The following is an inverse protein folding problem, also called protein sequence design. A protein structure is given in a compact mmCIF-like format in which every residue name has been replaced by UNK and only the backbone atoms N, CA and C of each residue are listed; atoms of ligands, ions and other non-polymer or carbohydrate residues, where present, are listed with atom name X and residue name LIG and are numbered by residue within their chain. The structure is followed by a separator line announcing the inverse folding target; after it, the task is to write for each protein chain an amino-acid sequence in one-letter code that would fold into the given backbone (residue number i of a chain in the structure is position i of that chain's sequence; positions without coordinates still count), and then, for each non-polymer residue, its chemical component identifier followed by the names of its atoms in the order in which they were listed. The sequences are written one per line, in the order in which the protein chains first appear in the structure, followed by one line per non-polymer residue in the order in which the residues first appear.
data_IF_474254701316
#
_entry.id   IF_474254701316
#
_cell.length_a   1.000
_cell.length_b   1.000
_cell.length_c   1.000
_cell.angle_alpha   90.00
_cell.angle_beta   90.00
_cell.angle_gamma   90.00
#
_symmetry.space_group_name_H-M   'P 1'
#
loop_
_entity.id
_entity.type
_entity.pdbx_description
1 polymer ?
#
# COMPACT_ATOMS: atom_id res chain seq x y z
N UNK A 1 -25.95 56.19 20.81
CA UNK A 1 -25.74 54.53 20.56
C UNK A 1 -23.64 54.84 19.66
N UNK A 2 -23.44 54.16 20.32
CA UNK A 2 -21.87 53.91 19.60
C UNK A 2 -20.47 53.59 20.80
N UNK A 3 -20.84 51.98 21.18
CA UNK A 3 -19.93 51.42 22.00
C UNK A 3 -19.98 50.20 21.75
N UNK A 4 -19.91 49.15 20.91
CA UNK A 4 -19.77 47.83 21.39
C UNK A 4 -19.25 47.52 19.76
N UNK A 5 -18.72 48.21 18.57
CA UNK A 5 -18.29 47.97 17.63
C UNK A 5 -16.06 47.73 18.03
N UNK A 6 -16.03 48.14 18.87
CA UNK A 6 -14.82 47.91 19.11
C UNK A 6 -14.27 46.39 19.73
N UNK A 7 -15.12 46.08 20.51
CA UNK A 7 -15.00 44.60 21.16
C UNK A 7 -14.84 43.61 20.22
N UNK A 8 -15.41 43.55 19.59
CA UNK A 8 -15.72 41.97 18.55
C UNK A 8 -14.95 42.39 17.62
N UNK A 9 -13.60 43.45 17.19
CA UNK A 9 -12.77 43.64 16.17
C UNK A 9 -11.42 42.54 16.81
N UNK A 10 -11.28 43.09 18.70
CA UNK A 10 -10.25 42.77 19.26
C UNK A 10 -10.34 40.98 19.32
N UNK A 11 -11.31 40.22 19.88
CA UNK A 11 -11.63 39.13 19.83
C UNK A 11 -11.32 38.49 18.63
N UNK A 12 -11.56 38.61 17.11
CA UNK A 12 -11.69 38.21 16.47
C UNK A 12 -9.83 38.26 15.79
N UNK A 13 -9.42 39.42 16.21
CA UNK A 13 -7.72 39.82 15.92
C UNK A 13 -7.12 38.53 16.88
N UNK A 14 -7.41 38.60 17.96
CA UNK A 14 -6.60 37.78 19.04
C UNK A 14 -6.90 36.29 18.37
N UNK A 15 -8.31 36.02 18.21
CA UNK A 15 -7.84 34.93 17.45
C UNK A 15 -7.39 34.45 16.06
N UNK A 16 -6.82 35.32 15.03
CA UNK A 16 -6.11 35.36 14.29
C UNK A 16 -4.34 35.18 14.13
N UNK A 17 -4.43 35.78 15.54
CA UNK A 17 -2.83 36.09 15.71
C UNK A 17 -2.58 34.55 16.67
N UNK A 18 -3.67 33.81 17.43
CA UNK A 18 -3.67 32.46 17.90
C UNK A 18 -3.17 31.57 16.81
N UNK A 19 -4.26 31.57 15.68
CA UNK A 19 -4.01 30.63 15.01
C UNK A 19 -2.49 31.14 13.99
N UNK A 20 -2.39 32.13 13.64
CA UNK A 20 -1.00 32.53 13.24
C UNK A 20 0.04 31.38 14.01
N UNK A 21 -0.17 31.73 15.00
CA UNK A 21 1.16 31.44 16.04
C UNK A 21 1.11 29.95 16.30
N UNK A 22 -0.08 28.80 15.92
CA UNK A 22 -0.27 27.59 16.03
C UNK A 22 0.34 27.07 14.49
N UNK A 23 0.25 27.82 13.31
CA UNK A 23 0.47 27.39 12.03
C UNK A 23 2.06 27.77 12.33
N UNK A 24 2.52 28.38 12.80
CA UNK A 24 3.88 28.76 13.14
C UNK A 24 4.95 27.64 13.71
N UNK A 25 3.96 27.35 14.74
CA UNK A 25 4.41 26.20 15.94
C UNK A 25 4.75 25.13 14.69
N UNK A 26 3.94 24.75 14.40
CA UNK A 26 3.41 23.30 13.52
C UNK A 26 4.53 23.42 12.55
N UNK A 27 4.96 24.89 12.01
CA UNK A 27 6.12 24.67 10.65
C UNK A 27 7.20 24.28 11.82
N UNK A 28 7.54 25.10 12.55
CA UNK A 28 8.86 25.21 12.90
C UNK A 28 9.12 23.80 13.98
N UNK A 29 8.01 22.90 13.78
CA UNK A 29 8.04 21.43 14.97
C UNK A 29 8.75 20.72 13.22
N UNK A 30 7.28 20.76 12.44
CA UNK A 30 8.18 20.01 11.15
C UNK A 30 9.43 20.20 10.76
N UNK A 31 9.86 21.52 10.79
CA UNK A 31 11.31 22.05 10.30
C UNK A 31 12.39 21.32 11.68
N UNK A 32 12.44 21.34 13.08
CA UNK A 32 12.92 20.57 13.46
C UNK A 32 13.03 18.67 13.79
N UNK A 33 11.55 18.32 13.27
CA UNK A 33 11.97 16.96 13.09
C UNK A 33 12.49 16.63 11.30
N UNK A 34 12.55 17.47 10.41
CA UNK A 34 13.04 17.58 9.42
C UNK A 34 15.24 17.53 9.60
N UNK A 35 15.12 18.47 10.51
CA UNK A 35 16.53 18.70 10.97
C UNK A 35 17.48 17.40 11.72
N UNK A 36 16.03 16.86 12.56
CA UNK A 36 16.64 15.76 13.67
C UNK A 36 16.80 14.41 12.79
N UNK A 37 15.90 14.12 12.35
CA UNK A 37 15.42 12.86 11.30
C UNK A 37 15.75 12.75 10.00
N UNK A 38 16.48 14.57 9.30
CA UNK A 38 16.47 14.41 7.78
C UNK A 38 15.32 14.50 6.77
N UNK A 39 15.42 14.83 5.76
CA UNK A 39 14.04 14.60 4.77
C UNK A 39 13.73 13.13 4.69
N UNK A 40 12.39 12.32 4.87
CA UNK A 40 12.13 11.45 4.88
C UNK A 40 12.70 10.68 3.30
N UNK A 41 13.58 9.96 3.13
CA UNK A 41 13.91 9.47 1.86
C UNK A 41 13.47 8.63 1.13
N UNK A 42 12.62 8.88 0.09
CA UNK A 42 12.43 8.09 -0.92
C UNK A 42 12.96 6.57 -1.18
N UNK A 43 12.27 5.78 -0.78
CA UNK A 43 12.51 4.42 -0.85
C UNK A 43 12.69 3.83 -2.30
N UNK A 44 13.59 4.43 -2.95
CA UNK A 44 13.35 3.68 -4.69
C UNK A 44 14.92 2.88 -5.01
N UNK A 45 15.45 2.53 -3.39
CA UNK A 45 16.70 2.01 -3.39
C UNK A 45 16.44 0.49 -3.63
N UNK A 46 17.52 -0.35 -4.28
CA UNK A 46 17.87 -1.78 -3.98
C UNK A 46 18.17 -1.65 -2.12
N UNK A 47 17.33 -2.22 -1.12
CA UNK A 47 17.90 -2.46 0.15
C UNK A 47 19.44 -2.87 0.57
N UNK A 48 20.33 -2.10 1.47
CA UNK A 48 21.26 -3.13 1.77
C UNK A 48 21.70 -4.54 1.33
N UNK A 49 20.22 -5.25 2.08
CA UNK A 49 20.44 -6.66 1.65
C UNK A 49 20.33 -7.68 0.06
N UNK A 50 19.95 -6.32 -0.72
CA UNK A 50 19.62 -6.78 -2.29
C UNK A 50 18.53 -7.08 -2.43
N UNK A 51 17.34 -6.52 -1.34
CA UNK A 51 15.72 -6.52 -1.58
C UNK A 51 15.42 -5.58 -1.92
N UNK A 52 14.03 -5.14 -2.64
CA UNK A 52 13.41 -4.05 -2.55
C UNK A 52 12.22 -4.04 -1.64
N UNK A 53 11.98 -2.35 -1.48
CA UNK A 53 10.63 -2.31 -0.59
C UNK A 53 9.27 -2.35 -1.35
N UNK A 54 8.29 -2.48 -0.72
CA UNK A 54 7.03 -2.76 -1.14
C UNK A 54 5.75 -1.87 -0.24
N UNK A 55 5.58 -1.20 -0.24
CA UNK A 55 4.20 -0.89 0.48
C UNK A 55 3.22 -2.20 0.73
N UNK A 56 2.79 -2.09 2.02
CA UNK A 56 1.74 -3.19 2.10
C UNK A 56 0.66 -2.49 2.35
N UNK A 57 0.40 -1.14 2.38
CA UNK A 57 -0.65 0.11 2.30
C UNK A 57 -0.63 1.31 1.50
N UNK A 58 -0.77 2.18 2.28
CA UNK A 58 -0.26 3.97 1.00
C UNK A 58 1.24 4.11 0.83
N UNK A 59 1.34 3.86 -0.30
CA UNK A 59 2.17 4.02 -0.86
C UNK A 59 3.12 5.63 -0.42
N UNK A 60 2.35 6.50 0.07
CA UNK A 60 3.11 7.54 0.02
C UNK A 60 3.45 7.78 2.05
N UNK A 61 2.88 7.02 2.61
CA UNK A 61 3.37 7.01 3.82
C UNK A 61 5.00 6.08 4.45
N UNK A 62 6.35 7.26 4.60
CA UNK A 62 6.89 6.22 4.87
C UNK A 62 6.58 5.50 6.34
N UNK A 63 7.03 4.67 6.62
CA UNK A 63 7.61 3.61 7.42
C UNK A 63 8.60 3.39 8.24
N UNK A 64 9.08 3.34 9.32
CA UNK A 64 10.02 3.26 10.04
C UNK A 64 10.28 1.42 9.63
N UNK A 65 11.38 1.35 9.28
CA UNK A 65 12.17 0.19 8.11
C UNK A 65 12.39 -0.42 9.77
N UNK A 66 11.96 -2.36 9.78
CA UNK A 66 12.76 -2.97 10.68
C UNK A 66 14.37 -2.61 10.11
N UNK A 67 15.28 -2.52 11.24
CA UNK A 67 16.45 -3.14 10.27
C UNK A 67 16.22 -4.76 10.44
N UNK A 68 16.46 -5.23 9.42
CA UNK A 68 17.01 -6.37 9.19
C UNK A 68 18.28 -6.49 9.09
N UNK A 69 19.18 -6.80 10.22
CA UNK A 69 20.34 -7.31 10.09
C UNK A 69 20.84 -8.67 9.82
N UNK A 70 20.10 -9.71 9.24
CA UNK A 70 20.58 -10.98 8.79
C UNK A 70 20.20 -10.82 7.26
N UNK A 71 21.48 -11.82 7.21
CA UNK A 71 21.43 -12.02 5.18
C UNK A 71 20.49 -13.30 5.11
N UNK A 72 19.43 -13.49 3.90
CA UNK A 72 19.08 -14.32 3.85
C UNK A 72 19.50 -15.57 3.45
N UNK A 73 19.32 -16.64 4.01
CA UNK A 73 20.02 -18.19 3.57
C UNK A 73 19.58 -18.69 2.35
N UNK A 74 20.62 -19.35 1.72
CA UNK A 74 20.27 -19.87 0.02
C UNK A 74 19.20 -21.12 0.44
N UNK A 75 18.75 -21.23 1.25
CA UNK A 75 17.80 -22.43 2.00
C UNK A 75 17.22 -22.30 2.57
N UNK A 76 15.49 -21.84 2.50
CA UNK A 76 14.97 -21.53 3.49
C UNK A 76 14.08 -22.85 3.93
N UNK A 77 13.48 -23.52 5.30
CA UNK A 77 12.31 -24.53 5.69
C UNK A 77 11.37 -24.20 5.11
N UNK A 78 10.31 -24.52 4.55
CA UNK A 78 9.01 -24.60 3.99
C UNK A 78 8.29 -25.61 3.82
N UNK A 79 7.15 -25.61 5.36
CA UNK A 79 6.50 -26.68 5.95
C UNK A 79 7.28 -28.00 6.20
N UNK A 80 7.05 -28.85 5.35
CA UNK A 80 7.59 -30.48 5.16
C UNK A 80 9.16 -30.22 4.60
N UNK A 81 9.40 -29.41 3.93
CA UNK A 81 10.37 -29.17 2.84
C UNK A 81 11.57 -27.83 3.06
N UNK A 82 13.15 -28.14 2.34
CA UNK A 82 13.73 -26.99 2.12
C UNK A 82 13.50 -26.28 0.38
N UNK A 83 13.49 -25.09 0.63
CA UNK A 83 13.11 -24.23 -0.43
C UNK A 83 14.15 -23.58 -0.72
N UNK A 84 15.28 -23.96 -2.30
CA UNK A 84 16.43 -23.10 -2.71
C UNK A 84 15.67 -22.03 -3.29
N UNK A 85 16.56 -21.08 -2.82
CA UNK A 85 15.97 -19.04 -2.74
C UNK A 85 16.82 -18.76 -3.78
N UNK A 86 18.06 -19.59 -3.68
CA UNK A 86 18.93 -18.98 -4.03
C UNK A 86 19.45 -18.12 -6.07
N UNK A 87 18.02 -18.54 -6.97
CA UNK A 87 17.46 -18.20 -7.69
C UNK A 87 16.71 -16.79 -7.95
N UNK A 88 16.17 -16.38 -6.99
CA UNK A 88 16.01 -15.64 -6.47
C UNK A 88 16.77 -14.73 -6.21
N UNK A 89 17.34 -14.54 -4.99
CA UNK A 89 18.77 -13.99 -4.78
C UNK A 89 19.62 -13.37 -6.48
N UNK A 90 20.04 -14.61 -7.17
CA UNK A 90 20.62 -14.86 -8.18
C UNK A 90 20.27 -13.60 -9.27
N UNK A 91 18.62 -13.40 -9.27
CA UNK A 91 18.11 -12.72 -10.22
C UNK A 91 18.70 -11.16 -10.90
N UNK A 92 19.17 -10.79 -12.48
CA UNK A 92 19.26 -9.23 -12.27
C UNK A 92 17.58 -8.41 -12.21
N UNK A 93 16.32 -9.25 -12.07
CA UNK A 93 15.81 -8.51 -11.76
C UNK A 93 15.54 -9.28 -10.09
N UNK A 94 15.11 -8.02 -9.61
CA UNK A 94 14.30 -7.95 -8.19
C UNK A 94 13.14 -9.07 -8.27
N UNK A 95 13.54 -9.81 -7.66
CA UNK A 95 11.95 -11.45 -6.85
C UNK A 95 12.03 -11.09 -5.94
N UNK A 96 12.90 -10.55 -4.75
CA UNK A 96 12.64 -10.47 -3.33
C UNK A 96 12.20 -9.01 -3.02
N UNK A 97 11.04 -9.28 -2.41
CA UNK A 97 10.36 -7.75 -1.67
C UNK A 97 10.64 -7.58 -0.13
N UNK A 98 11.25 -6.43 0.16
CA UNK A 98 10.72 -6.06 1.72
C UNK A 98 9.59 -5.36 2.11
N UNK A 99 8.47 -6.20 2.73
CA UNK A 99 7.37 -5.66 3.31
C UNK A 99 7.42 -4.32 4.01
N UNK A 100 6.78 -2.93 3.87
CA UNK A 100 7.30 -2.27 4.15
C UNK A 100 5.33 -1.95 4.63
N UNK A 101 5.18 -1.59 5.83
CA UNK A 101 3.55 -1.19 6.59
C UNK A 101 2.59 -2.54 7.05
N UNK A 102 1.90 -2.56 8.10
CA UNK A 102 1.19 -3.41 8.89
C UNK A 102 -0.50 -4.05 7.84
N UNK A 103 -0.18 -2.86 6.87
CA UNK A 103 -1.68 -3.26 5.88
C UNK A 103 -2.08 -4.42 5.67
N UNK A 104 -1.07 -5.59 5.48
CA UNK A 104 -1.37 -6.89 4.84
C UNK A 104 -1.34 -7.95 6.51
N UNK A 105 -1.50 -7.78 7.58
CA UNK A 105 -1.19 -8.41 8.68
C UNK A 105 -2.34 -9.01 8.78
N UNK A 106 -3.56 -9.07 8.76
CA UNK A 106 -4.58 -9.86 8.39
C UNK A 106 -4.72 -11.17 7.55
N UNK A 107 -3.50 -10.99 7.04
CA UNK A 107 -3.35 -12.36 5.83
C UNK A 107 -2.10 -12.81 6.33
N UNK A 108 -2.03 -12.44 7.48
CA UNK A 108 -0.67 -13.08 7.92
C UNK A 108 0.91 -12.74 7.50
N UNK A 109 0.76 -11.11 6.83
CA UNK A 109 2.49 -10.61 6.54
C UNK A 109 2.35 -9.33 6.87
N UNK A 110 3.56 -9.49 7.06
CA UNK A 110 4.10 -8.30 8.53
C UNK A 110 5.17 -7.63 7.72
N UNK A 111 5.01 -6.41 8.59
CA UNK A 111 5.98 -5.16 8.31
C UNK A 111 7.06 -6.14 8.60
N UNK A 112 8.43 -5.88 7.68
CA UNK A 112 9.82 -6.61 7.73
C UNK A 112 9.69 -8.15 7.36
N UNK A 113 8.86 -8.81 6.52
CA UNK A 113 8.65 -9.95 6.27
C UNK A 113 8.64 -9.88 4.89
N UNK A 114 9.50 -10.86 3.88
CA UNK A 114 10.06 -10.87 2.92
C UNK A 114 9.62 -11.87 1.66
N UNK A 115 8.99 -11.26 0.67
CA UNK A 115 8.28 -11.87 -0.40
C UNK A 115 9.18 -12.40 -1.49
N UNK A 116 9.24 -13.47 -1.75
CA UNK A 116 9.23 -14.33 -2.91
C UNK A 116 8.37 -13.97 -4.34
N UNK A 117 8.58 -13.43 -5.27
CA UNK A 117 7.79 -12.71 -6.42
C UNK A 117 8.16 -13.56 -7.88
N UNK A 118 7.94 -13.84 -8.45
CA UNK A 118 7.99 -14.34 -9.96
C UNK A 118 7.00 -13.03 -10.21
N UNK A 119 8.04 -13.10 -11.26
CA UNK A 119 7.89 -11.56 -12.25
C UNK A 119 6.66 -12.45 -13.60
N UNK A 120 5.98 -11.68 -13.76
CA UNK A 120 5.02 -11.74 -14.58
C UNK A 120 4.49 -10.56 -15.90
N UNK A 121 4.55 -10.83 -17.39
CA UNK A 121 4.55 -10.38 -18.59
C UNK A 121 2.72 -9.53 -18.58
N UNK A 122 2.71 -8.68 -19.66
CA UNK A 122 1.66 -8.23 -19.91
C UNK A 122 0.26 -9.54 -20.03
N UNK A 123 0.73 -9.93 -20.82
CA UNK A 123 -0.21 -11.01 -20.80
C UNK A 123 -0.80 -12.49 -19.56
N UNK A 124 0.47 -12.78 -19.58
CA UNK A 124 0.06 -13.27 -17.64
C UNK A 124 -0.11 -12.55 -16.48
N UNK A 125 -0.03 -11.27 -16.91
CA UNK A 125 -0.86 -10.28 -15.52
C UNK A 125 -2.53 -9.94 -16.18
N UNK A 126 -2.88 -10.57 -17.09
CA UNK A 126 -4.32 -10.40 -17.48
C UNK A 126 -4.52 -11.79 -16.97
N UNK A 127 -4.12 -12.98 -16.56
CA UNK A 127 -4.72 -14.60 -16.00
C UNK A 127 -5.02 -14.45 -14.62
N UNK A 128 -4.39 -13.02 -13.72
CA UNK A 128 -4.44 -12.93 -12.36
C UNK A 128 -5.92 -13.13 -11.62
N UNK A 129 -5.88 -14.29 -11.30
CA UNK A 129 -7.44 -14.39 -10.68
C UNK A 129 -7.90 -13.57 -9.48
N UNK A 130 -8.44 -14.10 -8.75
CA UNK A 130 -8.88 -13.83 -7.24
C UNK A 130 -8.24 -14.75 -6.42
N UNK A 131 -7.88 -13.98 -5.36
CA UNK A 131 -7.38 -14.38 -4.14
C UNK A 131 -5.50 -14.48 -3.93
N UNK A 132 -4.75 -13.95 -5.42
CA UNK A 132 -3.28 -13.85 -5.19
C UNK A 132 -2.65 -12.53 -4.72
N UNK A 133 -1.69 -12.90 -4.17
CA UNK A 133 -0.92 -11.50 -3.49
C UNK A 133 0.30 -11.43 -5.02
N UNK A 134 -0.10 -9.73 -5.00
CA UNK A 134 0.54 -9.56 -6.46
C UNK A 134 1.39 -7.62 -5.77
N UNK A 135 2.13 -7.84 -6.64
CA UNK A 135 3.48 -6.63 -6.20
C UNK A 135 3.05 -5.90 -7.71
N UNK A 136 2.33 -4.29 -7.58
CA UNK A 136 2.02 -4.16 -8.29
C UNK A 136 3.20 -2.41 -8.73
N UNK A 137 3.33 -2.44 -9.67
CA UNK A 137 4.01 -0.37 -10.02
C UNK A 137 3.05 0.24 -8.94
N UNK A 138 3.53 1.62 -8.61
CA UNK A 138 2.93 2.65 -8.25
C UNK A 138 2.21 3.30 -9.26
N UNK A 139 0.77 4.07 -9.55
CA UNK A 139 0.85 4.93 -10.93
C UNK A 139 1.15 6.08 -10.90
N UNK A 140 2.07 6.92 -10.57
CA UNK A 140 2.56 8.26 -10.07
C UNK A 140 1.56 9.44 -10.54
N UNK A 141 1.09 8.98 -12.04
CA UNK A 141 -0.26 9.74 -12.57
C UNK A 141 -0.99 9.79 -11.86
N UNK A 142 -1.47 8.49 -10.79
CA UNK A 142 -3.13 8.70 -10.35
C UNK A 142 -2.24 9.63 -9.03
N UNK A 143 -1.17 9.12 -8.12
CA UNK A 143 -1.03 9.96 -6.98
C UNK A 143 -0.39 11.54 -7.45
N UNK A 144 -0.04 12.20 -8.26
CA UNK A 144 0.36 12.87 -8.69
C UNK A 144 -1.19 13.78 -9.20
N UNK A 145 -2.07 13.38 -9.40
CA UNK A 145 -3.56 14.09 -9.71
C UNK A 145 -4.26 14.36 -8.53
N UNK A 146 -3.40 13.56 -7.25
CA UNK A 146 -3.99 14.13 -6.35
C UNK A 146 -3.38 15.13 -4.91
N UNK A 147 -2.40 15.70 -5.68
CA UNK A 147 -0.85 16.28 -4.92
C UNK A 147 -0.09 15.36 -4.33
N UNK A 148 -0.20 14.02 -3.93
CA UNK A 148 0.62 13.51 -3.18
C UNK A 148 1.97 12.87 -3.21
N UNK A 149 2.97 13.20 -2.13
CA UNK A 149 4.40 12.74 -2.88
C UNK A 149 4.44 11.43 -2.67
N UNK A 150 4.90 10.82 -3.66
CA UNK A 150 5.36 8.59 -3.49
C UNK A 150 6.88 9.08 -2.48
N UNK A 151 6.50 7.63 -1.44
CA UNK A 151 8.00 7.05 -1.07
C UNK A 151 7.93 5.84 -1.73
N UNK A 152 7.17 4.74 -1.82
CA UNK A 152 7.30 3.53 -2.67
C UNK A 152 6.83 3.62 -4.16
N UNK A 153 7.44 2.81 -5.05
CA UNK A 153 7.53 2.45 -6.02
C UNK A 153 6.96 1.12 -6.58
N UNK A 154 6.68 0.51 -5.53
CA UNK A 154 5.92 -1.20 -5.27
C UNK A 154 4.85 -0.63 -4.28
N UNK A 155 3.68 -1.29 -4.60
CA UNK A 155 2.59 -1.54 -3.30
C UNK A 155 2.32 -2.96 -3.51
N UNK A 156 2.12 -3.76 -2.58
CA UNK A 156 1.45 -5.17 -2.50
C UNK A 156 -0.19 -5.08 -2.00
N UNK A 157 -0.72 -5.81 -2.69
CA UNK A 157 -2.07 -5.79 -2.99
C UNK A 157 -2.81 -7.37 -3.00
N UNK A 158 -3.95 -7.75 -2.28
CA UNK A 158 -4.64 -8.70 -2.58
C UNK A 158 -5.40 -8.54 -3.19
N UNK A 159 -5.40 -9.81 -4.49
CA UNK A 159 -6.73 -9.42 -5.45
C UNK A 159 -7.42 -10.17 -5.06
N UNK A 160 -9.26 -9.52 -5.52
CA UNK A 160 -10.24 -10.05 -5.00
C UNK A 160 -11.54 -10.52 -6.72
N UNK A 161 -11.41 -9.28 -7.62
CA UNK A 161 -11.89 -9.35 -8.34
C UNK A 161 -11.34 -9.04 -9.84
N UNK A 162 -11.55 -8.96 -10.75
CA UNK A 162 -11.25 -7.75 -12.33
C UNK A 162 -12.75 -7.37 -12.60
N UNK A 163 -12.61 -6.08 -12.49
CA UNK A 163 -14.30 -4.96 -12.47
C UNK A 163 -14.14 -4.10 -14.07
N UNK A 164 -14.83 -4.20 -15.02
CA UNK A 164 -15.01 -3.91 -15.69
C UNK A 164 -15.73 -2.34 -16.12
N UNK A 165 -14.77 -1.24 -16.46
CA UNK A 165 -15.23 0.06 -16.45
C UNK A 165 -16.05 0.57 -16.30
N UNK A 166 -17.20 0.02 -17.51
CA UNK A 166 -18.77 0.08 -17.41
C UNK A 166 -19.75 -0.44 -16.46
N UNK A 167 -18.99 -1.29 -15.74
CA UNK A 167 -20.29 -1.64 -14.77
C UNK A 167 -20.84 -0.85 -13.51
N UNK A 168 -21.98 -1.29 -13.10
CA UNK A 168 -22.34 -0.45 -12.45
C UNK A 168 -22.19 -0.60 -11.34
N UNK A 169 -21.93 0.03 -10.21
CA UNK A 169 -21.57 -0.34 -8.14
C UNK A 169 -22.08 -1.30 -7.62
N UNK A 170 -23.80 -1.42 -8.08
CA UNK A 170 -24.57 -2.12 -7.78
C UNK A 170 -24.49 -3.93 -8.27
N UNK A 171 -23.98 -3.75 -9.31
CA UNK A 171 -24.23 -5.45 -9.90
C UNK A 171 -22.36 -5.78 -9.51
N UNK A 172 -21.38 -4.59 -8.83
CA UNK A 172 -20.09 -4.70 -8.45
C UNK A 172 -20.68 -5.20 -6.90
N UNK A 173 -21.09 -4.59 -6.13
CA UNK A 173 -21.23 -5.32 -4.61
C UNK A 173 -22.02 -6.59 -5.07
N UNK A 174 -23.12 -6.84 -5.49
CA UNK A 174 -23.62 -7.95 -5.84
C UNK A 174 -22.63 -9.01 -6.20
N UNK A 175 -21.92 -8.65 -7.20
CA UNK A 175 -20.63 -9.82 -7.12
C UNK A 175 -19.98 -10.10 -6.26
N UNK A 176 -19.41 -9.25 -5.04
CA UNK A 176 -18.63 -9.38 -4.00
C UNK A 176 -19.69 -10.08 -3.26
N UNK A 177 -20.97 -9.73 -2.90
CA UNK A 177 -21.77 -10.71 -2.07
C UNK A 177 -21.39 -12.03 -2.15
N UNK A 178 -20.89 -12.40 -3.22
CA UNK A 178 -20.50 -13.86 -3.30
C UNK A 178 -19.22 -14.52 -3.18
N UNK A 179 -18.45 -13.43 -2.73
CA UNK A 179 -16.97 -13.49 -2.43
C UNK A 179 -16.64 -13.43 -1.24
N UNK A 180 -16.99 -12.40 -0.60
CA UNK A 180 -16.71 -11.94 1.38
C UNK A 180 -18.16 -11.84 2.07
N UNK A 181 -18.07 -11.68 3.25
CA UNK A 181 -19.21 -11.49 3.73
C UNK A 181 -18.88 -10.36 4.44
N UNK A 182 -17.92 -8.98 4.62
CA UNK A 182 -17.48 -8.38 4.83
C UNK A 182 -18.12 -6.74 3.76
N UNK A 183 -18.24 -7.51 2.67
CA UNK A 183 -19.10 -6.19 1.48
C UNK A 183 -20.93 -6.36 2.59
N UNK A 184 -21.43 -7.00 3.44
CA UNK A 184 -22.75 -7.06 3.91
C UNK A 184 -22.54 -5.94 4.64
N UNK A 185 -22.01 -4.76 5.38
CA UNK A 185 -21.79 -4.00 6.00
C UNK A 185 -21.76 -2.61 5.27
N UNK A 186 -22.89 -1.56 4.99
CA UNK A 186 -22.95 -0.69 4.72
C UNK A 186 -21.73 0.27 4.50
N UNK A 187 -20.75 0.26 5.77
CA UNK A 187 -19.17 0.89 6.17
C UNK A 187 -18.97 0.79 4.79
N UNK A 188 -18.87 -0.54 4.71
CA UNK A 188 -17.42 -1.30 3.32
C UNK A 188 -18.04 -1.01 2.27
N UNK A 189 -19.83 -0.71 1.74
CA UNK A 189 -20.11 -0.83 0.30
C UNK A 189 -19.62 0.72 0.34
N UNK A 190 -20.15 1.83 1.35
CA UNK A 190 -20.04 3.17 1.04
C UNK A 190 -18.51 3.31 0.58
N UNK A 191 -17.31 2.80 1.30
CA UNK A 191 -15.79 2.93 0.90
C UNK A 191 -15.35 2.49 -0.46
N UNK A 192 -16.11 1.43 -0.48
CA UNK A 192 -15.83 0.86 -1.72
C UNK A 192 -17.03 1.95 -3.10
N UNK A 193 -17.74 2.71 -3.08
CA UNK A 193 -18.38 2.87 -4.05
C UNK A 193 -17.70 4.62 -3.92
N UNK A 194 -17.22 4.90 -2.67
CA UNK A 194 -16.26 5.99 -3.35
C UNK A 194 -15.11 5.70 -3.98
N UNK A 195 -14.35 4.56 -3.89
CA UNK A 195 -12.94 4.06 -4.01
C UNK A 195 -13.60 3.81 -5.42
N UNK A 196 -14.25 3.54 -6.22
CA UNK A 196 -15.29 3.03 -7.30
C UNK A 196 -15.57 3.80 -8.15
N UNK A 197 -15.81 5.28 -7.63
CA UNK A 197 -16.29 6.20 -8.75
C UNK A 197 -15.24 7.20 -8.72
N UNK A 198 -14.04 7.28 -7.74
CA UNK A 198 -12.67 8.20 -7.76
C UNK A 198 -11.74 6.85 -9.17
N UNK A 199 -11.59 5.67 -9.04
CA UNK A 199 -11.23 5.01 -9.82
C UNK A 199 -11.62 5.00 -11.27
N UNK A 200 -13.02 4.64 -11.44
CA UNK A 200 -13.42 5.26 -13.10
C UNK A 200 -13.46 6.28 -13.59
N UNK A 201 -13.60 7.36 -12.58
CA UNK A 201 -13.07 8.60 -13.04
C UNK A 201 -12.16 8.76 -13.38
N UNK A 202 -10.56 8.39 -13.10
CA UNK A 202 -9.39 8.99 -13.33
C UNK A 202 -9.14 7.56 -14.38
N UNK A 203 -9.58 6.08 -14.53
CA UNK A 203 -9.40 5.32 -15.50
C UNK A 203 -10.16 4.80 -16.04
N UNK A 204 -10.75 6.02 -17.00
CA UNK A 204 -12.17 5.91 -17.94
C UNK A 204 -11.45 5.20 -19.10
N UNK A 205 -10.60 5.43 -19.35
CA UNK A 205 -10.32 4.64 -20.67
C UNK A 205 -9.37 3.18 -21.08
N UNK A 206 -9.42 2.66 -19.55
CA UNK A 206 -9.32 1.24 -19.24
C UNK A 206 -10.24 0.37 -19.67
N UNK A 207 -9.99 -1.20 -19.98
CA UNK A 207 -11.52 -1.69 -20.03
C UNK A 207 -11.82 -2.06 -19.01
N UNK A 208 -10.65 -2.80 -18.34
CA UNK A 208 -11.33 -3.36 -17.02
C UNK A 208 -9.59 -2.79 -15.81
N UNK A 209 -10.53 -3.24 -14.53
CA UNK A 209 -9.12 -2.88 -13.39
C UNK A 209 -9.63 -3.65 -12.69
N UNK A 210 -8.24 -4.59 -11.45
CA UNK A 210 -8.25 -5.30 -10.91
C UNK A 210 -8.45 -4.69 -9.38
N UNK A 211 -9.98 -5.21 -9.06
CA UNK A 211 -9.95 -4.52 -7.17
C UNK A 211 -9.33 -5.52 -6.84
N UNK A 212 -8.57 -4.89 -5.37
CA UNK A 212 -8.06 -5.43 -4.23
C UNK A 212 -8.29 -5.00 -3.10
N UNK A 213 -7.81 -5.90 -1.86
CA UNK A 213 -8.28 -5.66 -0.70
C UNK A 213 -6.90 -5.10 0.34
N UNK A 214 -6.47 -4.13 1.45
CA UNK A 214 -5.60 -3.96 2.57
C UNK A 214 -6.69 -3.87 3.72
N UNK A 215 -5.54 -3.52 4.49
CA UNK A 215 -6.68 -3.44 5.91
C UNK A 215 -5.88 -2.21 6.19
N UNK A 216 -6.57 -1.37 6.90
CA UNK A 216 -5.56 -0.37 7.59
C UNK A 216 -6.80 0.21 8.80
N UNK A 217 -5.41 0.09 10.04
CA UNK A 217 -6.13 0.01 11.66
C UNK A 217 -7.15 -1.31 11.34
N UNK A 218 -7.18 -2.63 10.88
CA UNK A 218 -8.30 -3.64 11.24
C UNK A 218 -9.38 -2.91 10.06
N UNK A 219 -9.83 -1.67 9.65
CA UNK A 219 -10.64 -1.73 8.92
C UNK A 219 -10.16 -1.91 7.39
N UNK A 220 -11.36 -2.93 6.42
CA UNK A 220 -10.96 -3.24 5.24
C UNK A 220 -11.12 -2.30 4.29
N UNK A 221 -10.03 -1.99 3.48
CA UNK A 221 -9.68 -0.90 2.08
C UNK A 221 -9.79 -1.60 0.69
N UNK A 222 -11.00 -0.85 -0.22
CA UNK A 222 -10.79 -1.33 -1.29
C UNK A 222 -9.91 -0.36 -1.59
N UNK A 223 -8.90 -0.91 -3.22
CA UNK A 223 -8.32 -0.14 -4.17
C UNK A 223 -8.60 -1.00 -5.75
N UNK A 224 -8.77 -0.06 -6.57
CA UNK A 224 -8.77 -0.13 -8.05
C UNK A 224 -7.45 -0.03 -8.84
N UNK A 225 -6.72 -0.47 -9.57
CA UNK A 225 -5.91 -0.81 -10.44
C UNK A 225 -5.62 -1.38 -11.20
N UNK A 226 -5.36 -0.47 -12.88
CA UNK A 226 -4.88 -1.37 -13.82
C UNK A 226 -3.95 -2.30 -14.33
N UNK A 227 -5.00 -3.46 -14.47
CA UNK A 227 -4.03 -5.08 -14.58
C UNK A 227 -2.47 -5.08 -15.17
N UNK A 228 -2.27 -3.95 -16.25
CA UNK A 228 -1.06 -3.73 -16.70
C UNK A 228 0.14 -3.48 -15.51
N UNK A 229 -0.27 -2.89 -14.48
CA UNK A 229 0.72 -2.62 -13.01
C UNK A 229 1.20 -3.95 -12.63
N UNK A 230 0.38 -4.66 -12.58
CA UNK A 230 0.73 -5.75 -11.89
C UNK A 230 2.13 -6.48 -12.68
N UNK A 231 3.12 -6.61 -11.77
CA UNK A 231 4.61 -6.91 -11.77
C UNK A 231 4.91 -8.37 -11.51
N UNK A 232 4.61 -8.88 -10.64
CA UNK A 232 5.02 -9.59 -9.33
C UNK A 232 3.69 -10.53 -8.98
N UNK A 233 3.58 -11.60 -9.23
CA UNK A 233 2.79 -12.24 -7.86
C UNK A 233 3.89 -13.33 -6.92
N UNK A 234 3.52 -13.04 -5.79
CA UNK A 234 4.29 -13.41 -4.96
C UNK A 234 3.80 -14.91 -4.03
N UNK A 235 4.51 -15.85 -4.58
CA UNK A 235 4.49 -16.72 -4.25
C UNK A 235 4.72 -17.57 -2.98
N UNK A 236 5.71 -16.83 -2.14
CA UNK A 236 5.80 -17.63 -0.79
C UNK A 236 6.44 -15.79 0.13
N UNK A 237 5.64 -16.31 1.35
CA UNK A 237 6.01 -15.30 2.44
C UNK A 237 7.28 -16.11 3.30
N UNK A 238 8.86 -15.26 3.76
CA UNK A 238 9.22 -15.13 4.47
C UNK A 238 9.18 -14.46 5.66
N UNK A 239 9.18 -15.02 6.99
CA UNK A 239 8.99 -14.89 8.47
C UNK A 239 10.14 -14.97 9.11
N UNK A 240 10.87 -14.31 9.96
CA UNK A 240 11.48 -14.51 10.96
C UNK A 240 11.17 -14.61 12.05
N UNK A 241 11.55 -15.58 13.11
CA UNK A 241 10.61 -16.01 14.65
C UNK A 241 11.88 -15.21 15.03
N UNK A 242 12.64 -14.64 14.77
CA UNK A 242 14.06 -14.72 16.18
C UNK A 242 15.10 -15.57 16.12
N UNK A 243 15.02 -16.37 15.37
CA UNK A 243 16.14 -17.41 15.33
C UNK A 243 16.70 -17.91 13.76
N UNK A 244 15.44 -18.54 13.07
CA UNK A 244 15.56 -18.58 11.49
C UNK A 244 14.36 -17.93 10.61
N UNK A 245 14.67 -18.09 9.01
CA UNK A 245 13.72 -17.91 8.17
C UNK A 245 12.78 -19.33 8.13
N UNK A 246 11.66 -18.97 7.77
CA UNK A 246 10.65 -19.66 7.74
C UNK A 246 10.19 -19.32 6.80
N UNK A 247 9.67 -20.28 5.18
CA UNK A 247 8.61 -19.70 4.11
C UNK A 247 7.06 -20.59 4.26
N UNK A 248 6.42 -19.90 3.76
CA UNK A 248 4.89 -19.99 3.71
C UNK A 248 4.75 -19.87 2.42
N UNK A 249 4.14 -20.21 1.93
CA UNK A 249 3.96 -20.63 0.73
C UNK A 249 2.30 -20.00 0.51
N UNK A 250 2.07 -18.81 -0.55
CA UNK A 250 1.13 -17.46 -0.54
C UNK A 250 0.18 -18.29 -1.72
N UNK A 251 -0.67 -18.78 -1.51
CA UNK A 251 -2.25 -19.28 -2.36
C UNK A 251 -2.70 -18.49 -2.83
#
# INVERSE_FOLDING_TARGET
MRKNANFANHKCALRRILLINMLKLKQLVSNLYHFAFGKEVHTNGMNADGTMSVAAGDPTLSVTPLKGLEMLPDRIPCENSMLDISKYKQSENPLIFTVEGSSMSPEDISNGDKLLCRKVDADAAKLIGKGKFVVIAVDKEYYESKNKELKFDYKLRHTLLKVPVESSIEKLIDSLKKITNSIFLEENQKNLEIKYNEAIGFYKDKKELMLSVTYRKGNLRYSFHPVDLIQYVAEYVLKHNGEEWRAKKLE
#
